data_IF_509393249853
#
_entry.id   IF_509393249853
#
_cell.length_a   1.000
_cell.length_b   1.000
_cell.length_c   1.000
_cell.angle_alpha   90.00
_cell.angle_beta   90.00
_cell.angle_gamma   90.00
#
_symmetry.space_group_name_H-M   'P 1'
#
loop_
_entity.id
_entity.type
_entity.pdbx_description
1 polymer ?
#
# COMPACT_ATOMS: atom_id res chain seq x y z
N UNK A 1 -14.27 -14.00 22.36
CA UNK A 1 -13.21 -14.98 21.32
C UNK A 1 -12.32 -14.05 20.73
N UNK A 2 -11.13 -14.36 20.62
CA UNK A 2 -10.03 -13.40 19.45
C UNK A 2 -10.30 -14.22 18.56
N UNK A 3 -10.71 -13.72 17.69
CA UNK A 3 -10.59 -14.09 16.31
C UNK A 3 -9.53 -13.44 15.50
N UNK A 4 -8.24 -13.92 15.15
CA UNK A 4 -6.76 -13.88 14.41
C UNK A 4 -7.42 -13.33 13.29
N UNK A 5 -7.68 -14.73 13.18
CA UNK A 5 -7.90 -15.08 11.64
C UNK A 5 -9.20 -14.28 10.46
N UNK A 6 -9.33 -13.55 11.27
CA UNK A 6 -10.85 -12.46 10.58
C UNK A 6 -9.95 -11.54 9.11
N UNK A 7 -8.78 -10.75 10.00
CA UNK A 7 -8.33 -10.35 9.16
C UNK A 7 -7.19 -10.71 8.52
N UNK A 8 -6.48 -10.14 7.37
CA UNK A 8 -4.87 -10.82 7.10
C UNK A 8 -4.00 -9.64 8.03
N UNK A 9 -2.91 -10.39 8.10
CA UNK A 9 -1.56 -9.88 9.06
C UNK A 9 -1.38 -8.28 8.56
N UNK A 10 -1.06 -8.04 7.70
CA UNK A 10 -1.09 -6.33 7.40
C UNK A 10 -2.40 -5.60 7.83
N UNK A 11 -3.69 -6.03 8.29
CA UNK A 11 -4.55 -5.01 8.82
C UNK A 11 -4.57 -5.48 10.29
N UNK A 12 -3.32 -5.92 10.88
CA UNK A 12 -3.49 -6.07 12.15
C UNK A 12 -3.39 -4.69 13.48
N UNK A 13 -3.15 -3.33 12.87
CA UNK A 13 -3.74 -2.18 13.17
C UNK A 13 -5.01 -2.10 13.78
N UNK A 14 -5.99 -2.87 12.80
CA UNK A 14 -7.08 -2.88 12.93
C UNK A 14 -7.74 -3.44 14.24
N UNK A 15 -8.57 -3.03 15.15
CA UNK A 15 -9.39 -3.64 16.30
C UNK A 15 -10.37 -3.04 16.31
N UNK A 16 -11.54 -3.99 16.71
CA UNK A 16 -13.18 -3.90 16.45
C UNK A 16 -13.64 -5.08 16.91
N UNK A 17 -15.23 -4.97 17.28
CA UNK A 17 -15.92 -6.49 17.65
C UNK A 17 -17.09 -6.46 16.17
N UNK A 18 -17.17 -7.79 15.88
CA UNK A 18 -17.88 -8.05 15.10
C UNK A 18 -18.86 -8.58 15.59
N UNK A 19 -20.66 -8.21 14.92
CA UNK A 19 -21.40 -9.14 15.19
C UNK A 19 -21.93 -9.18 14.66
N UNK A 20 -22.66 -10.52 14.20
CA UNK A 20 -23.72 -11.09 12.85
C UNK A 20 -24.71 -12.46 13.65
N UNK A 21 -25.81 -12.25 13.23
CA UNK A 21 -26.49 -12.92 14.12
C UNK A 21 -26.21 -14.72 13.06
N UNK A 22 -26.26 -14.31 11.88
CA UNK A 22 -25.36 -15.55 11.06
C UNK A 22 -24.12 -16.32 11.90
N UNK A 23 -23.43 -15.69 12.80
CA UNK A 23 -22.59 -16.70 13.78
C UNK A 23 -23.20 -17.30 15.07
N UNK A 24 -24.03 -18.45 14.29
CA UNK A 24 -24.49 -19.16 15.84
C UNK A 24 -22.90 -20.17 16.72
N UNK A 25 -22.91 -19.90 17.92
CA UNK A 25 -21.92 -20.60 18.31
C UNK A 25 -21.80 -22.15 18.93
N UNK A 26 -22.80 -22.71 17.82
CA UNK A 26 -23.19 -23.86 17.80
C UNK A 26 -21.60 -25.31 17.23
N UNK A 27 -21.11 -25.66 18.36
CA UNK A 27 -19.85 -26.26 18.28
C UNK A 27 -19.56 -27.48 17.36
N UNK A 28 -20.81 -28.17 17.06
CA UNK A 28 -20.66 -29.59 16.80
C UNK A 28 -20.90 -30.07 15.26
N UNK A 29 -21.29 -29.02 13.98
CA UNK A 29 -21.37 -30.05 13.10
C UNK A 29 -21.28 -28.86 11.62
N UNK A 30 -20.47 -27.37 12.09
CA UNK A 30 -20.57 -26.68 11.50
C UNK A 30 -19.24 -25.57 11.37
N UNK A 31 -18.16 -26.31 11.31
CA UNK A 31 -16.56 -25.81 11.19
C UNK A 31 -16.38 -25.51 9.93
N UNK A 32 -17.10 -26.23 8.76
CA UNK A 32 -16.64 -25.81 7.40
C UNK A 32 -17.96 -24.64 6.91
N UNK A 33 -19.14 -24.98 7.13
CA UNK A 33 -19.54 -23.52 7.27
C UNK A 33 -19.55 -22.58 7.63
N UNK A 34 -19.33 -22.03 9.13
CA UNK A 34 -18.66 -21.34 10.22
C UNK A 34 -17.40 -20.58 9.05
N UNK A 35 -16.32 -21.61 8.70
CA UNK A 35 -15.33 -20.93 7.66
C UNK A 35 -15.16 -20.07 6.24
N UNK A 36 -16.39 -20.79 5.84
CA UNK A 36 -17.32 -19.64 4.52
C UNK A 36 -17.45 -18.77 5.15
N UNK A 37 -18.21 -18.87 6.30
CA UNK A 37 -19.21 -17.53 6.60
C UNK A 37 -18.01 -16.27 7.22
N UNK A 38 -16.81 -16.66 8.28
CA UNK A 38 -15.42 -15.98 8.32
C UNK A 38 -14.92 -15.55 7.25
N UNK A 39 -14.72 -16.52 6.13
CA UNK A 39 -14.03 -15.75 5.23
C UNK A 39 -14.49 -14.92 4.43
N UNK A 40 -16.22 -15.27 4.20
CA UNK A 40 -16.58 -14.04 3.67
C UNK A 40 -17.05 -12.62 4.61
N UNK A 41 -16.94 -12.69 5.96
CA UNK A 41 -17.10 -11.35 6.86
C UNK A 41 -15.70 -11.03 6.80
N UNK A 42 -14.62 -11.23 6.34
CA UNK A 42 -13.33 -11.45 6.53
C UNK A 42 -13.04 -10.42 5.17
N UNK A 43 -13.30 -10.77 3.83
CA UNK A 43 -12.84 -10.40 3.03
C UNK A 43 -13.45 -8.73 2.61
N UNK A 44 -15.28 -8.49 3.18
CA UNK A 44 -16.17 -7.43 3.66
C UNK A 44 -15.24 -6.47 4.23
N UNK A 45 -14.96 -6.81 5.20
CA UNK A 45 -14.01 -6.41 6.01
C UNK A 45 -12.66 -5.85 5.69
N UNK A 46 -12.16 -6.55 4.91
CA UNK A 46 -10.86 -5.69 4.39
C UNK A 46 -11.17 -5.01 3.25
N UNK A 47 -12.46 -5.13 2.44
CA UNK A 47 -12.73 -4.41 1.78
C UNK A 47 -13.22 -3.11 2.17
N UNK A 48 -13.72 -3.25 3.30
CA UNK A 48 -14.41 -2.11 4.16
C UNK A 48 -12.95 -0.77 5.05
N UNK A 49 -12.31 -1.54 5.09
CA UNK A 49 -10.90 -1.00 5.72
C UNK A 49 -10.14 -0.01 4.46
N UNK A 50 -10.03 -1.02 3.61
CA UNK A 50 -9.27 -0.29 2.31
C UNK A 50 -9.80 0.31 1.99
N UNK A 51 -11.64 0.80 1.44
CA UNK A 51 -12.47 2.11 1.40
C UNK A 51 -11.93 3.04 2.36
N UNK A 52 -12.02 2.81 4.10
CA UNK A 52 -12.17 3.95 4.54
C UNK A 52 -10.69 4.16 4.82
N UNK A 53 -9.68 3.48 4.81
CA UNK A 53 -8.41 4.45 4.14
C UNK A 53 -8.07 5.03 3.01
N UNK A 54 -8.77 4.86 1.62
CA UNK A 54 -8.71 5.45 0.77
C UNK A 54 -9.01 7.20 1.17
N UNK A 55 -10.63 6.68 1.74
CA UNK A 55 -11.32 8.34 2.22
C UNK A 55 -9.81 9.04 2.92
N UNK A 56 -9.65 8.44 4.42
CA UNK A 56 -9.02 9.19 4.91
C UNK A 56 -8.04 9.92 4.57
N UNK A 57 -7.16 9.22 3.42
CA UNK A 57 -6.29 9.57 2.61
C UNK A 57 -6.74 10.86 1.98
N UNK A 58 -7.80 11.14 1.22
CA UNK A 58 -8.56 11.74 0.25
C UNK A 58 -9.24 13.01 1.48
N UNK A 59 -9.87 12.98 2.66
CA UNK A 59 -10.41 13.77 2.94
C UNK A 59 -9.08 14.32 4.15
N UNK A 60 -8.87 13.63 4.93
CA UNK A 60 -7.51 14.59 5.98
C UNK A 60 -5.86 13.84 5.96
N UNK A 61 -5.58 14.88 4.48
CA UNK A 61 -3.92 14.06 4.43
C UNK A 61 -3.18 14.11 5.20
N UNK A 62 -3.13 15.32 6.51
CA UNK A 62 -1.91 15.20 7.52
C UNK A 62 -2.12 13.80 8.85
N UNK A 63 -3.23 13.37 8.53
CA UNK A 63 -3.65 12.40 9.48
C UNK A 63 -3.10 11.26 9.06
N UNK A 64 -3.28 11.16 7.80
CA UNK A 64 -2.85 9.95 6.82
C UNK A 64 -1.60 9.48 7.00
N UNK A 65 -0.90 10.68 7.02
CA UNK A 65 0.84 10.68 6.59
C UNK A 65 1.03 10.21 7.93
N UNK A 66 0.78 10.67 8.98
CA UNK A 66 0.91 10.16 10.53
C UNK A 66 0.31 9.28 10.73
N UNK A 67 -0.14 8.48 10.56
CA UNK A 67 -0.65 7.01 10.07
C UNK A 67 -0.11 6.37 9.54
N UNK A 68 0.34 6.90 7.63
CA UNK A 68 1.28 6.06 7.56
C UNK A 68 2.88 5.73 8.39
N UNK A 69 3.63 6.64 8.94
CA UNK A 69 4.94 6.75 9.58
C UNK A 69 4.39 5.89 10.53
N UNK A 70 3.35 5.33 11.12
CA UNK A 70 3.38 4.28 12.06
C UNK A 70 2.92 3.18 11.79
N UNK A 71 2.17 2.73 10.24
CA UNK A 71 1.35 1.47 10.09
C UNK A 71 2.01 1.64 8.20
N UNK A 72 2.71 2.34 7.39
CA UNK A 72 3.10 2.06 6.25
C UNK A 72 3.81 1.35 5.58
N UNK A 73 4.80 0.12 6.59
CA UNK A 73 5.05 -0.75 6.63
C UNK A 73 3.88 -2.04 6.42
N UNK A 74 2.87 -2.26 7.19
CA UNK A 74 1.80 -3.19 7.49
C UNK A 74 1.53 -3.13 6.30
N UNK A 75 1.11 -2.22 5.53
CA UNK A 75 0.13 -1.63 4.22
C UNK A 75 1.53 -2.13 3.00
N UNK A 76 2.43 -1.98 3.25
CA UNK A 76 3.66 -2.97 2.14
C UNK A 76 3.62 -4.08 2.18
N UNK A 77 3.48 -4.83 3.50
CA UNK A 77 3.83 -5.81 3.41
C UNK A 77 2.21 -6.56 2.79
N UNK A 78 0.85 -6.10 3.13
CA UNK A 78 -0.17 -6.43 2.30
C UNK A 78 -0.12 -6.64 0.66
N UNK A 79 0.59 -5.54 -0.10
CA UNK A 79 0.97 -5.74 -1.49
C UNK A 79 2.12 -6.84 -1.69
N UNK A 80 2.91 -7.36 -0.70
CA UNK A 80 3.77 -8.43 -0.99
C UNK A 80 2.98 -9.50 -0.40
N UNK A 81 2.71 -9.79 0.62
CA UNK A 81 1.73 -11.03 0.85
C UNK A 81 0.63 -11.75 -0.19
N UNK A 82 0.54 -12.80 -0.57
CA UNK A 82 -0.20 -13.80 -1.14
C UNK A 82 -2.08 -13.24 -1.18
N UNK A 83 -2.07 -12.00 -1.53
CA UNK A 83 -3.68 -12.05 -1.70
C UNK A 83 -3.91 -11.23 -2.94
N UNK A 84 -3.27 -11.60 -4.25
CA UNK A 84 -3.83 -11.76 -5.48
C UNK A 84 -3.57 -10.10 -6.08
N UNK A 85 -3.69 -10.52 -6.90
CA UNK A 85 -3.80 -8.90 -8.44
C UNK A 85 -4.56 -8.03 -7.80
N UNK A 86 -5.53 -8.04 -7.44
CA UNK A 86 -6.98 -6.85 -7.02
C UNK A 86 -6.16 -6.75 -5.56
N UNK A 87 -6.00 -7.22 -4.84
CA UNK A 87 -5.31 -6.54 -3.39
C UNK A 87 -3.98 -5.59 -3.22
N UNK A 88 -3.02 -6.13 -4.57
CA UNK A 88 -1.81 -5.16 -4.95
C UNK A 88 -2.27 -4.08 -5.71
N UNK A 89 -3.22 -4.23 -6.42
CA UNK A 89 -3.59 -2.91 -7.41
C UNK A 89 -4.58 -1.66 -6.24
N UNK A 90 -5.31 -2.11 -5.03
CA UNK A 90 -6.28 -1.49 -4.33
C UNK A 90 -5.13 -1.05 -3.23
N UNK A 91 -4.05 -1.40 -2.44
CA UNK A 91 -3.00 -0.85 -1.83
C UNK A 91 -1.97 -0.26 -2.03
N UNK A 92 -1.84 -0.10 -3.65
CA UNK A 92 -0.45 0.38 -4.29
C UNK A 92 -1.14 2.03 -4.58
N UNK A 93 -2.25 2.27 -4.66
CA UNK A 93 -3.00 3.79 -4.18
C UNK A 93 -2.60 4.39 -2.72
N UNK A 94 -2.73 3.42 -1.76
CA UNK A 94 -2.34 4.14 -0.23
C UNK A 94 -1.45 3.80 0.27
N UNK A 95 0.10 3.71 -0.98
CA UNK A 95 1.34 3.67 -0.65
C UNK A 95 1.84 5.50 -0.62
N UNK A 96 3.10 5.83 0.11
CA UNK A 96 3.55 7.14 -0.10
C UNK A 96 4.92 6.82 -0.23
N UNK A 97 5.45 7.92 -0.41
CA UNK A 97 6.52 7.78 -0.82
C UNK A 97 7.47 8.91 -0.76
N UNK A 98 8.43 9.44 -0.44
CA UNK A 98 9.45 11.09 -0.25
C UNK A 98 9.40 11.32 -1.95
N UNK A 99 8.77 12.55 -1.98
CA UNK A 99 9.35 13.24 -3.55
C UNK A 99 10.92 13.75 -3.36
N UNK A 100 11.48 13.86 -4.34
CA UNK A 100 12.72 14.33 -4.27
C UNK A 100 12.46 15.78 -4.80
N UNK A 101 11.49 16.28 -5.76
CA UNK A 101 11.19 17.50 -6.29
C UNK A 101 9.61 18.20 -5.11
N UNK A 102 8.84 17.81 -4.47
CA UNK A 102 8.09 18.08 -3.79
C UNK A 102 8.34 18.21 -2.23
N UNK A 103 9.82 17.74 -1.81
CA UNK A 103 10.20 17.53 -0.37
C UNK A 103 9.14 16.71 0.88
N UNK A 104 7.90 16.06 0.29
CA UNK A 104 7.17 15.50 0.91
C UNK A 104 6.56 14.12 0.69
N UNK A 105 5.86 14.22 1.77
CA UNK A 105 5.20 12.46 0.96
C UNK A 105 4.62 13.05 -0.01
N UNK A 106 3.82 11.72 -1.24
CA UNK A 106 3.13 11.78 -2.71
C UNK A 106 2.90 10.75 -2.48
N UNK A 107 1.69 10.13 -3.52
CA UNK A 107 0.82 8.70 -3.57
C UNK A 107 2.15 8.37 -5.00
N UNK A 108 1.74 7.58 -5.73
CA UNK A 108 1.65 7.50 -6.82
C UNK A 108 1.35 7.74 -7.66
N UNK A 109 0.11 8.00 -7.66
CA UNK A 109 -1.05 8.70 -8.31
C UNK A 109 -0.82 9.99 -9.24
N UNK A 110 -0.57 10.96 -7.64
CA UNK A 110 0.20 12.30 -7.75
C UNK A 110 1.11 12.30 -8.39
N UNK A 111 2.06 11.31 -8.36
CA UNK A 111 3.73 11.57 -8.50
C UNK A 111 3.25 11.53 -10.33
N UNK A 112 2.33 10.38 -10.78
CA UNK A 112 1.68 10.49 -12.37
C UNK A 112 1.56 11.38 -13.00
N UNK A 113 0.44 12.36 -12.14
CA UNK A 113 0.06 13.63 -12.99
C UNK A 113 1.03 14.95 -12.50
N UNK A 114 2.26 14.37 -12.08
CA UNK A 114 3.01 15.23 -12.60
C UNK A 114 4.43 14.53 -13.60
N UNK A 115 4.62 13.51 -14.02
CA UNK A 115 5.20 13.06 -14.73
C UNK A 115 4.99 13.80 -15.86
N UNK A 116 6.47 14.01 -16.44
CA UNK A 116 6.80 15.31 -17.76
C UNK A 116 6.14 14.09 -19.06
N UNK A 117 6.25 14.99 -20.20
CA UNK A 117 5.58 14.40 -21.29
C UNK A 117 6.85 13.57 -22.25
N UNK A 118 6.51 12.46 -22.58
CA UNK A 118 7.08 11.45 -22.81
C UNK A 118 7.81 11.01 -22.03
N UNK A 119 7.99 10.76 -20.70
CA UNK A 119 8.53 10.18 -19.31
C UNK A 119 7.37 8.60 -19.37
N UNK A 120 8.58 7.44 -19.75
CA UNK A 120 7.46 6.13 -19.62
C UNK A 120 7.39 5.28 -18.55
N UNK A 121 8.06 5.64 -17.25
CA UNK A 121 8.67 4.93 -16.02
C UNK A 121 8.80 5.52 -15.06
N UNK A 122 7.65 5.38 -13.69
CA UNK A 122 8.16 6.19 -12.72
C UNK A 122 10.30 5.93 -12.02
N UNK A 123 10.81 7.01 -11.40
CA UNK A 123 11.74 6.64 -10.91
C UNK A 123 11.87 6.57 -9.36
N UNK A 124 12.09 5.86 -9.43
CA UNK A 124 12.29 5.62 -7.30
C UNK A 124 13.67 5.08 -7.25
N UNK A 125 14.29 5.59 -5.67
CA UNK A 125 15.75 4.81 -5.18
C UNK A 125 15.10 4.48 -3.37
N UNK A 126 15.97 3.14 -3.50
CA UNK A 126 15.58 3.02 -1.86
C UNK A 126 17.39 2.71 -1.37
N UNK A 127 16.99 3.34 0.06
CA UNK A 127 18.28 2.98 0.87
C UNK A 127 18.30 3.30 2.25
N UNK A 128 19.13 3.60 3.21
CA UNK A 128 18.87 3.66 4.24
C UNK A 128 18.13 4.82 5.01
N UNK A 129 18.61 5.63 4.30
CA UNK A 129 17.82 7.16 4.57
C UNK A 129 17.53 8.02 3.54
N UNK A 130 16.39 9.06 3.05
CA UNK A 130 16.33 9.71 2.33
C UNK A 130 17.19 10.56 2.20
N UNK A 131 18.58 11.19 3.09
CA UNK A 131 19.67 12.08 2.84
C UNK A 131 20.66 10.81 1.93
N UNK A 132 20.48 9.47 2.31
CA UNK A 132 22.03 8.89 1.86
C UNK A 132 21.44 8.74 0.11
N UNK A 133 20.34 8.50 -0.40
CA UNK A 133 19.56 8.45 -1.60
C UNK A 133 19.88 9.26 -2.83
N UNK A 134 19.45 10.35 -1.47
CA UNK A 134 19.38 11.55 -2.49
C UNK A 134 20.90 11.90 -3.04
N UNK A 135 21.76 11.26 -2.43
CA UNK A 135 23.35 11.83 -2.96
C UNK A 135 24.30 10.76 -4.07
N UNK A 136 23.07 9.81 -4.03
CA UNK A 136 23.12 8.77 -5.36
C UNK A 136 24.15 9.05 -6.50
N UNK A 137 24.73 9.14 -7.26
CA UNK A 137 25.25 9.22 -8.54
C UNK A 137 23.85 9.24 -9.79
N UNK A 138 23.15 8.04 -9.70
CA UNK A 138 21.99 8.20 -10.42
C UNK A 138 20.71 8.59 -10.03
N UNK A 139 20.70 9.34 -8.80
CA UNK A 139 19.77 10.00 -8.47
C UNK A 139 20.22 11.31 -8.73
N UNK A 140 21.10 11.86 -8.87
CA UNK A 140 21.76 13.25 -9.37
C UNK A 140 20.98 13.09 -10.83
N UNK A 141 21.64 12.49 -11.29
CA UNK A 141 21.80 12.41 -12.91
C UNK A 141 20.49 12.19 -13.09
N UNK A 142 19.40 11.88 -12.66
CA UNK A 142 17.66 12.25 -12.73
C UNK A 142 17.43 13.49 -12.59
N UNK A 143 17.86 14.02 -11.16
CA UNK A 143 17.54 15.42 -11.06
C UNK A 143 17.62 16.74 -12.00
N UNK A 144 19.32 16.09 -13.02
CA UNK A 144 19.99 17.44 -13.44
C UNK A 144 19.13 17.13 -14.79
N UNK A 145 18.49 16.35 -15.20
CA UNK A 145 17.54 16.03 -15.81
C UNK A 145 15.84 16.83 -15.45
N UNK A 146 15.98 17.22 -14.25
CA UNK A 146 14.59 17.60 -13.86
C UNK A 146 13.60 16.65 -13.80
N UNK A 147 13.95 15.29 -13.41
CA UNK A 147 13.06 14.24 -13.17
C UNK A 147 12.85 13.88 -12.03
N UNK A 148 11.66 13.62 -11.38
CA UNK A 148 10.91 13.42 -9.95
C UNK A 148 11.21 11.91 -9.44
N UNK A 149 11.90 11.76 -8.50
CA UNK A 149 12.52 10.70 -7.76
C UNK A 149 11.50 10.25 -6.94
N UNK A 150 11.24 9.05 -6.97
CA UNK A 150 10.57 8.85 -5.41
C UNK A 150 11.62 7.98 -4.27
N UNK A 151 11.85 8.36 -3.38
CA UNK A 151 12.31 7.99 -2.13
C UNK A 151 11.81 7.02 -1.52
N UNK A 152 12.30 5.86 -0.97
CA UNK A 152 11.73 4.74 0.41
C UNK A 152 13.32 5.16 0.82
N UNK A 153 12.49 5.13 2.24
CA UNK A 153 13.67 4.46 3.60
C UNK A 153 14.22 3.44 3.50
N UNK A 154 14.64 2.42 3.98
CA UNK A 154 15.02 1.04 3.76
C UNK A 154 14.69 0.25 4.88
N UNK A 155 14.07 0.96 5.66
CA UNK A 155 12.54 0.15 6.93
C UNK A 155 12.22 -0.72 5.72
N UNK A 156 11.72 -0.44 4.66
CA UNK A 156 11.04 -1.55 4.39
C UNK A 156 11.87 -2.28 3.11
N UNK A 157 12.11 -3.54 3.45
CA UNK A 157 12.42 -4.55 2.19
C UNK A 157 11.43 -4.99 1.60
N UNK A 158 11.34 -4.42 0.19
CA UNK A 158 10.65 -5.32 -0.60
C UNK A 158 11.10 -6.33 -1.19
N UNK A 159 10.45 -7.76 -0.31
CA UNK A 159 10.92 -8.68 -1.53
C UNK A 159 10.17 -8.51 -3.28
N UNK A 160 10.88 -7.63 -4.01
CA UNK A 160 10.58 -7.31 -5.38
C UNK A 160 10.67 -6.03 -6.04
N UNK A 161 11.70 -5.68 -5.48
CA UNK A 161 12.46 -4.23 -6.57
C UNK A 161 12.61 -4.65 -8.08
N UNK A 162 12.86 -6.05 -8.40
CA UNK A 162 13.03 -6.27 -9.64
C UNK A 162 11.84 -6.60 -9.90
N UNK A 163 10.75 -6.57 -8.98
CA UNK A 163 9.19 -6.98 -9.66
C UNK A 163 8.80 -6.20 -10.07
N UNK A 164 9.04 -4.58 -9.17
CA UNK A 164 8.54 -3.29 -9.90
C UNK A 164 9.31 -2.59 -11.24
N UNK A 165 10.73 -3.30 -11.56
CA UNK A 165 11.55 -3.52 -12.60
C UNK A 165 10.62 -3.64 -13.47
N UNK A 166 10.23 -5.00 -13.86
CA UNK A 166 9.78 -5.67 -14.67
C UNK A 166 8.06 -5.71 -14.67
N UNK A 167 7.33 -4.88 -14.14
CA UNK A 167 6.44 -4.35 -14.09
C UNK A 167 6.02 -2.51 -14.29
N UNK A 168 6.67 -2.36 -15.06
CA UNK A 168 6.43 -0.84 -15.60
C UNK A 168 5.75 -1.08 -16.08
N UNK A 169 4.15 -1.05 -15.45
CA UNK A 169 3.03 -0.99 -16.92
C UNK A 169 2.82 0.62 -17.36
N UNK A 170 2.78 -0.25 -19.06
CA UNK A 170 2.81 1.12 -19.50
C UNK A 170 1.33 1.93 -19.36
N UNK A 171 1.12 2.63 -18.56
CA UNK A 171 -0.26 3.18 -18.87
C UNK A 171 -0.54 3.63 -19.71
N UNK A 172 -1.20 2.92 -19.91
CA UNK A 172 -2.64 3.75 -21.03
C UNK A 172 -3.60 4.84 -20.70
N UNK A 173 -2.55 5.76 -21.33
CA UNK A 173 -3.46 7.33 -21.55
C UNK A 173 -5.02 6.42 -22.02
N UNK A 174 -5.62 6.80 -20.96
CA UNK A 174 -7.49 6.55 -21.49
C UNK A 174 -7.73 8.04 -22.04
N UNK A 175 -8.39 8.05 -23.67
CA UNK A 175 -8.74 9.08 -24.29
C UNK A 175 -9.72 9.88 -23.90
#
# INVERSE_FOLDING_TARGET
DKCDSLLPDYLRFVRGVVDSPDLSLNISRELLQHDRQLKVIGQNLEKKVRADLEKFLKDDREGYEKFYENFGRQIGYGIVSDGGESRKDSLKDLMMFYSSTQKKLTTLKEYVERMKEGQKCIYYAAGESIAAVDKLPQTELLKDKDYEVLYRDGRVRFAGADELRRKAVPLHRGR
#
